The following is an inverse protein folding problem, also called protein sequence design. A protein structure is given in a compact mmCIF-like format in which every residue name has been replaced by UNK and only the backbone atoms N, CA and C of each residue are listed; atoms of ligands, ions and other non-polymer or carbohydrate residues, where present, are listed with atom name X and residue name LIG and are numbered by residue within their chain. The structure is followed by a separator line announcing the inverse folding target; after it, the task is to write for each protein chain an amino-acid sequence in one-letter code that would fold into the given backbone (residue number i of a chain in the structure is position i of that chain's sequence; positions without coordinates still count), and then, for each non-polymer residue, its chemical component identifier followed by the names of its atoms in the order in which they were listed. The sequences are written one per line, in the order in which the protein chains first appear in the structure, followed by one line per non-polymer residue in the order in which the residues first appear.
data_IF_651843381291
#
_entry.id   IF_651843381291
#
_cell.length_a   1.000
_cell.length_b   1.000
_cell.length_c   1.000
_cell.angle_alpha   90.00
_cell.angle_beta   90.00
_cell.angle_gamma   90.00
#
_symmetry.space_group_name_H-M   'P 1'
#
loop_
_entity.id
_entity.type
_entity.pdbx_description
1 polymer ?
#
# COMPACT_ATOMS: atom_id res chain seq x y z
N UNK A 1 6.07 -10.70 6.01
CA UNK A 1 7.44 -10.46 6.04
C UNK A 1 8.83 -11.49 6.22
N UNK A 2 8.85 -11.53 7.55
CA UNK A 2 9.93 -12.57 7.70
C UNK A 2 9.88 -14.23 8.12
N UNK A 3 9.08 -14.59 7.80
CA UNK A 3 8.77 -15.92 7.12
C UNK A 3 9.83 -15.76 6.05
N UNK A 4 9.24 -15.01 5.19
CA UNK A 4 9.74 -15.30 3.30
C UNK A 4 11.17 -14.36 3.89
N UNK A 5 11.77 -14.00 4.60
CA UNK A 5 13.09 -13.70 4.62
C UNK A 5 13.62 -14.70 5.21
N UNK A 6 13.17 -15.65 5.72
CA UNK A 6 13.73 -17.16 6.72
C UNK A 6 13.91 -18.03 5.27
N UNK A 7 13.30 -17.66 4.48
CA UNK A 7 13.48 -18.67 3.21
C UNK A 7 11.92 -19.82 3.17
N UNK A 8 10.76 -19.10 4.32
CA UNK A 8 9.52 -19.94 4.44
C UNK A 8 8.33 -19.41 3.74
N UNK A 9 7.36 -20.30 3.18
CA UNK A 9 6.13 -20.15 3.16
C UNK A 9 5.63 -19.13 4.10
N UNK A 10 4.85 -18.05 3.47
CA UNK A 10 3.48 -17.01 4.32
C UNK A 10 1.69 -17.27 4.08
N UNK A 11 1.44 -17.97 4.99
CA UNK A 11 -0.05 -17.73 5.06
C UNK A 11 -0.58 -16.33 4.59
N UNK A 12 -1.15 -15.80 4.05
CA UNK A 12 -1.75 -14.15 4.12
C UNK A 12 -3.45 -14.44 3.69
N UNK A 13 -4.07 -14.07 5.07
CA UNK A 13 -5.89 -14.14 4.98
C UNK A 13 -5.83 -13.04 3.35
N UNK A 14 -7.13 -13.57 3.07
CA UNK A 14 -7.77 -12.67 2.17
C UNK A 14 -8.94 -11.91 2.70
N UNK A 15 -8.87 -10.78 1.87
CA UNK A 15 -10.01 -9.88 2.62
C UNK A 15 -11.03 -9.74 1.51
N UNK A 16 -12.09 -9.92 1.75
CA UNK A 16 -13.42 -10.06 1.13
C UNK A 16 -14.55 -8.70 1.15
N UNK A 17 -13.91 -7.83 -0.09
CA UNK A 17 -14.62 -6.66 -0.17
C UNK A 17 -16.06 -6.67 -0.04
N UNK A 18 -16.60 -7.63 -0.54
CA UNK A 18 -18.25 -8.16 -0.38
C UNK A 18 -18.69 -7.71 0.81
N UNK A 19 -17.72 -9.13 1.72
CA UNK A 19 -18.48 -8.77 2.96
C UNK A 19 -17.72 -7.83 3.90
N UNK A 20 -17.08 -7.48 3.98
CA UNK A 20 -16.11 -6.23 4.25
C UNK A 20 -15.42 -7.27 5.36
N UNK A 21 -14.72 -8.13 5.07
CA UNK A 21 -14.33 -9.32 6.40
C UNK A 21 -13.12 -10.00 5.54
N UNK A 22 -12.09 -10.87 6.47
CA UNK A 22 -11.45 -11.41 6.26
C UNK A 22 -12.14 -12.95 5.84
N UNK A 23 -11.43 -13.98 4.40
CA UNK A 23 -12.11 -14.99 4.35
C UNK A 23 -11.39 -15.94 3.50
N UNK A 24 -10.67 -16.73 3.75
CA UNK A 24 -9.96 -17.59 3.72
C UNK A 24 -8.68 -17.32 3.77
N UNK A 25 -7.09 -18.12 2.97
CA UNK A 25 -5.56 -17.58 3.09
C UNK A 25 -5.14 -17.83 1.58
N UNK A 26 -4.33 -17.55 1.40
CA UNK A 26 -3.32 -17.68 0.37
C UNK A 26 -2.16 -17.97 0.87
N UNK A 27 -1.37 -19.02 0.84
CA UNK A 27 0.08 -19.69 0.63
C UNK A 27 1.07 -18.97 -0.37
N UNK A 28 2.04 -17.65 0.43
CA UNK A 28 2.92 -17.36 -0.65
C UNK A 28 4.35 -18.05 -0.80
N UNK A 29 4.54 -18.98 -1.19
CA UNK A 29 5.97 -19.69 -1.14
C UNK A 29 7.06 -18.47 -1.47
N UNK A 30 8.21 -18.65 -0.76
CA UNK A 30 9.58 -18.04 -0.58
C UNK A 30 9.86 -18.00 -1.89
N UNK A 31 10.24 -16.47 -1.78
CA UNK A 31 10.68 -15.65 -3.52
C UNK A 31 11.62 -14.94 -3.09
N UNK A 32 12.99 -15.41 -4.25
CA UNK A 32 13.66 -14.06 -4.13
C UNK A 32 14.14 -12.51 -3.73
N UNK A 33 12.87 -12.53 -4.55
CA UNK A 33 12.34 -10.60 -4.69
C UNK A 33 10.81 -11.08 -4.46
N UNK A 34 10.47 -10.07 -3.28
CA UNK A 34 8.72 -9.92 -2.95
C UNK A 34 9.07 -8.45 -3.15
N UNK A 35 7.37 -8.12 -3.74
CA UNK A 35 7.80 -6.60 -3.49
C UNK A 35 6.19 -6.68 -2.68
N UNK A 36 6.12 -5.36 -2.22
CA UNK A 36 4.84 -5.11 -1.56
C UNK A 36 4.36 -3.93 -1.54
N UNK A 37 2.90 -3.37 -2.19
CA UNK A 37 2.73 -2.32 -2.50
C UNK A 37 1.25 -1.85 -1.78
N UNK A 38 0.88 -0.90 -1.78
CA UNK A 38 0.15 -0.32 -1.22
C UNK A 38 0.03 0.55 0.08
N UNK A 39 -0.89 1.40 0.50
CA UNK A 39 -0.73 1.87 1.76
C UNK A 39 -0.62 1.27 2.74
N UNK A 40 0.43 1.84 3.51
CA UNK A 40 0.56 1.32 5.25
C UNK A 40 2.27 0.10 4.60
N UNK A 41 2.24 -0.06 3.15
CA UNK A 41 3.63 -1.17 2.59
C UNK A 41 4.61 -1.10 3.44
N UNK A 42 5.45 0.37 3.91
CA UNK A 42 6.36 0.66 3.78
C UNK A 42 5.95 1.64 5.08
N UNK A 43 4.85 0.95 6.06
CA UNK A 43 4.93 1.60 7.45
C UNK A 43 6.24 1.68 8.50
N UNK A 44 6.01 2.63 9.35
CA UNK A 44 7.31 2.80 9.90
C UNK A 44 7.87 0.95 10.94
N UNK A 45 6.55 0.75 11.63
CA UNK A 45 6.72 -0.63 12.19
C UNK A 45 7.52 -1.91 11.38
N UNK A 46 7.32 -1.92 9.44
CA UNK A 46 8.18 -2.69 8.86
C UNK A 46 9.44 -2.06 8.03
N UNK A 47 9.64 -0.65 8.37
CA UNK A 47 10.71 -0.26 7.90
C UNK A 47 11.87 -1.26 7.95
N UNK A 48 12.52 -1.79 9.00
CA UNK A 48 13.46 -2.25 9.32
C UNK A 48 13.32 -3.63 8.82
N UNK A 49 12.53 -4.12 8.34
CA UNK A 49 12.27 -5.57 7.12
C UNK A 49 12.45 -5.37 5.90
N UNK A 50 12.34 -4.11 5.36
CA UNK A 50 12.58 -3.52 3.55
C UNK A 50 14.11 -3.39 3.23
N UNK A 51 13.71 -3.96 2.08
CA UNK A 51 15.63 -4.09 1.48
C UNK A 51 15.51 -2.53 1.10
N UNK A 52 14.95 -2.32 0.34
CA UNK A 52 14.45 -0.93 -0.39
C UNK A 52 12.63 -0.26 -1.00
N UNK A 53 12.52 1.01 -0.22
CA UNK A 53 11.35 1.79 -0.13
C UNK A 53 11.24 2.60 -1.01
N UNK A 54 10.43 2.86 -2.07
CA UNK A 54 9.89 3.81 -3.18
C UNK A 54 8.79 4.53 -2.47
N UNK A 55 8.88 5.77 -2.92
CA UNK A 55 7.46 6.59 -2.71
C UNK A 55 7.17 6.38 -4.08
N UNK A 56 6.47 6.50 -4.43
CA UNK A 56 5.52 7.09 -5.43
C UNK A 56 4.65 8.51 -5.06
N UNK A 57 5.55 9.27 -5.73
CA UNK A 57 5.06 10.69 -5.97
C UNK A 57 3.84 11.10 -6.50
N UNK A 58 3.00 11.80 -6.44
CA UNK A 58 1.89 12.48 -7.23
C UNK A 58 0.87 13.26 -6.92
N UNK A 59 0.80 14.69 -7.57
CA UNK A 59 -0.40 15.42 -7.15
C UNK A 59 -1.79 14.68 -6.69
N UNK A 60 -2.35 15.08 -5.58
CA UNK A 60 -3.85 14.71 -5.09
C UNK A 60 -4.59 14.58 -6.35
N UNK A 61 -4.95 16.18 -7.07
CA UNK A 61 -6.30 16.34 -7.69
C UNK A 61 -5.74 14.98 -9.03
N UNK A 62 -4.45 14.72 -9.63
CA UNK A 62 -3.98 14.21 -10.52
C UNK A 62 -4.47 12.77 -10.26
N UNK A 63 -4.18 12.04 -8.74
CA UNK A 63 -4.39 11.04 -8.17
C UNK A 63 -5.95 10.74 -8.09
N UNK A 64 -6.49 11.75 -7.76
CA UNK A 64 -8.09 11.32 -7.85
C UNK A 64 -9.09 11.65 -9.01
N UNK A 65 -8.38 11.91 -9.96
CA UNK A 65 -9.02 12.38 -11.30
C UNK A 65 -8.41 10.79 -11.99
N UNK A 66 -7.44 10.13 -11.89
CA UNK A 66 -7.13 8.65 -12.44
C UNK A 66 -7.69 7.74 -11.82
N UNK A 67 -8.09 7.75 -10.40
CA UNK A 67 -9.03 6.68 -9.49
C UNK A 67 -10.20 7.04 -9.82
N UNK A 68 -10.87 8.33 -10.54
CA UNK A 68 -12.65 7.97 -10.75
C UNK A 68 -12.66 7.60 -12.45
N UNK A 69 -10.81 7.74 -13.25
CA UNK A 69 -10.95 7.36 -14.45
C UNK A 69 -11.67 6.13 -14.62
N UNK A 70 -10.86 5.22 -13.80
CA UNK A 70 -10.72 3.73 -13.76
C UNK A 70 -12.09 3.33 -13.18
N UNK A 71 -12.32 3.67 -12.17
CA UNK A 71 -13.58 3.37 -11.46
C UNK A 71 -14.73 4.15 -11.10
N UNK A 72 -14.76 5.18 -11.95
CA UNK A 72 -16.19 5.77 -12.15
C UNK A 72 -15.94 7.62 -11.30
N UNK A 73 -17.43 7.98 -11.51
CA UNK A 73 -17.24 9.56 -11.02
C UNK A 73 -18.18 9.17 -9.70
N UNK A 74 -18.80 7.94 -9.35
CA UNK A 74 -20.03 7.46 -8.35
C UNK A 74 -19.09 7.39 -6.86
N UNK A 75 -18.07 7.01 -6.72
CA UNK A 75 -16.79 7.07 -5.81
C UNK A 75 -16.07 8.14 -5.43
N UNK A 76 -16.47 9.48 -6.40
CA UNK A 76 -15.60 10.62 -5.93
C UNK A 76 -15.20 10.89 -3.62
N UNK A 77 -16.26 11.09 -3.36
CA UNK A 77 -16.69 11.58 -2.17
C UNK A 77 -16.10 10.79 -1.16
N UNK A 78 -15.91 9.37 -1.57
CA UNK A 78 -15.46 8.76 -0.82
C UNK A 78 -13.78 8.70 -1.28
N UNK A 79 -13.36 8.53 -2.00
CA UNK A 79 -12.10 8.91 -2.61
C UNK A 79 -11.36 10.22 -1.50
N UNK A 80 -12.42 11.73 -1.97
CA UNK A 80 -11.89 12.77 -1.18
C UNK A 80 -11.61 12.34 -0.29
N UNK A 81 -12.67 11.65 0.93
CA UNK A 81 -12.27 10.91 2.59
C UNK A 81 -10.85 10.70 2.71
N UNK A 82 -10.75 9.47 1.12
CA UNK A 82 -9.46 8.50 1.92
C UNK A 82 -8.46 9.52 1.48
N UNK A 83 -8.40 9.50 0.48
CA UNK A 83 -7.19 11.09 0.21
C UNK A 83 -6.76 11.85 1.65
N UNK A 84 -7.71 12.22 2.37
CA UNK A 84 -7.36 12.76 3.63
C UNK A 84 -7.26 12.42 4.55
N UNK A 85 -7.88 10.86 5.01
CA UNK A 85 -7.05 9.60 5.79
C UNK A 85 -5.72 9.58 5.45
N UNK A 86 -5.24 9.17 4.12
CA UNK A 86 -3.99 8.40 3.47
C UNK A 86 -3.40 10.07 4.12
N UNK A 87 -3.00 11.28 3.65
CA UNK A 87 -2.69 12.20 3.62
C UNK A 87 -2.15 12.80 5.42
N UNK A 88 -2.93 12.27 6.36
CA UNK A 88 -2.93 12.10 7.89
C UNK A 88 -2.22 11.32 8.19
N UNK A 89 -2.50 10.14 7.28
CA UNK A 89 -1.49 8.93 7.97
C UNK A 89 0.00 9.42 7.79
N UNK A 90 0.74 9.30 6.39
CA UNK A 90 1.66 9.37 6.17
C UNK A 90 2.38 10.74 6.46
N UNK A 91 1.68 11.60 7.48
CA UNK A 91 1.89 12.66 7.63
C UNK A 91 2.82 12.20 9.19
N UNK A 92 1.99 11.39 9.58
CA UNK A 92 2.07 10.90 11.13
C UNK A 92 3.50 9.92 11.25
N UNK A 93 3.14 8.58 9.89
CA UNK A 93 3.98 7.87 9.86
C UNK A 93 5.56 8.06 9.43
N UNK A 94 5.55 9.72 8.45
CA UNK A 94 6.59 10.14 8.12
C UNK A 94 7.19 9.12 6.67
N UNK A 95 6.01 8.37 6.18
CA UNK A 95 6.30 7.28 5.17
C UNK A 95 7.29 7.72 3.83
N UNK A 96 6.83 9.07 3.03
CA UNK A 96 7.80 9.47 2.13
C UNK A 96 8.89 10.03 2.95
N UNK A 97 9.23 10.45 3.77
CA UNK A 97 10.43 10.89 4.31
C UNK A 97 11.40 9.49 4.45
N UNK A 98 10.77 8.74 5.08
CA UNK A 98 11.40 7.37 5.11
C UNK A 98 12.21 6.68 4.03
N UNK A 99 11.38 6.60 2.56
CA UNK A 99 11.59 6.32 1.67
C UNK A 99 13.22 6.51 1.08
N UNK A 100 13.74 5.25 0.84
CA UNK A 100 14.95 5.62 0.07
C UNK A 100 14.62 6.27 -1.09
N UNK A 101 13.61 5.90 -2.14
CA UNK A 101 14.27 6.25 -3.67
C UNK A 101 12.45 7.64 -3.60
N UNK A 102 12.37 8.43 -4.03
CA UNK A 102 10.92 9.14 -4.48
C UNK A 102 10.85 9.28 -6.00
N UNK A 103 9.80 8.52 -6.67
CA UNK A 103 9.48 8.73 -8.21
C UNK A 103 8.53 9.46 -8.24
N UNK A 104 8.42 10.32 -8.98
CA UNK A 104 7.54 11.02 -9.66
C UNK A 104 6.42 10.23 -10.32
N UNK A 105 5.12 10.16 -10.22
CA UNK A 105 4.41 9.21 -10.89
C UNK A 105 3.27 9.94 -12.05
N UNK A 106 3.91 11.91 -12.15
CA UNK A 106 2.66 12.57 -12.81
C UNK A 106 2.97 12.67 -14.13
#
# INVERSE_FOLDING_TARGET
ITAQRAGKATDLAIYDWSTAAFSGSREVKAVQLLIIEGVGSSNHLLHANLTTSIWLDIDQSIGLARVLERDGDEIHDEMVKWQKMESEYFARDLTRERADFILSTQ
#
